data_IF_214012346969
#
_entry.id   IF_214012346969
#
_cell.length_a   1.000
_cell.length_b   1.000
_cell.length_c   1.000
_cell.angle_alpha   90.00
_cell.angle_beta   90.00
_cell.angle_gamma   90.00
#
_symmetry.space_group_name_H-M   'P 1'
#
loop_
_entity.id
_entity.type
_entity.pdbx_description
1 polymer ?
#
# COMPACT_ATOMS: atom_id res chain seq x y z
N UNK A 1 43.13 8.76 26.33
CA UNK A 1 42.33 8.85 26.33
C UNK A 1 42.30 9.57 24.93
N UNK A 2 41.29 8.78 24.13
CA UNK A 2 41.03 9.46 22.68
C UNK A 2 40.29 7.81 22.45
N UNK A 3 38.54 7.99 22.64
CA UNK A 3 37.82 7.53 22.09
C UNK A 3 37.22 7.74 20.32
N UNK A 4 37.59 6.71 19.52
CA UNK A 4 37.43 6.67 18.18
C UNK A 4 36.13 5.83 18.18
N UNK A 5 35.02 6.80 18.16
CA UNK A 5 33.62 5.85 17.13
C UNK A 5 33.52 5.25 15.93
N UNK A 6 33.46 4.15 16.06
CA UNK A 6 33.36 3.42 14.73
C UNK A 6 31.77 3.80 14.23
N UNK A 7 31.33 4.79 13.69
CA UNK A 7 30.27 4.87 13.14
C UNK A 7 29.66 3.58 12.05
N UNK A 8 29.18 2.47 12.21
CA UNK A 8 28.88 1.38 11.89
C UNK A 8 27.77 2.24 10.15
N UNK A 9 28.03 2.58 9.49
CA UNK A 9 27.45 2.73 8.13
C UNK A 9 26.73 1.66 7.63
N UNK A 10 25.46 2.16 8.04
CA UNK A 10 24.47 0.71 7.63
C UNK A 10 24.42 1.12 6.04
N UNK A 11 24.73 0.23 5.68
CA UNK A 11 24.48 -0.31 4.29
C UNK A 11 23.70 0.07 3.65
N UNK A 12 23.03 0.63 2.42
CA UNK A 12 22.04 0.88 1.53
C UNK A 12 22.22 -0.66 0.78
N UNK A 13 21.58 -1.19 0.67
CA UNK A 13 21.74 -2.23 -0.21
C UNK A 13 20.47 -1.91 -1.33
N UNK A 14 21.86 -1.69 -2.32
CA UNK A 14 21.02 -1.62 -3.84
C UNK A 14 20.66 -2.89 -4.33
N UNK A 15 19.92 -3.62 -3.58
CA UNK A 15 19.20 -4.84 -4.34
C UNK A 15 18.09 -4.69 -4.88
N UNK A 16 17.51 -4.46 -5.81
CA UNK A 16 15.83 -4.39 -6.55
C UNK A 16 15.18 -5.53 -5.81
N UNK A 17 15.61 -6.77 -5.46
CA UNK A 17 14.65 -7.62 -4.48
C UNK A 17 14.71 -7.36 -3.10
N UNK A 18 15.55 -6.29 -2.50
CA UNK A 18 15.10 -5.50 -1.09
C UNK A 18 14.21 -4.64 -1.28
N UNK A 19 13.50 -4.10 -2.30
CA UNK A 19 12.64 -3.63 -2.96
C UNK A 19 11.11 -3.26 -1.77
N UNK A 20 11.08 -4.39 -0.98
CA UNK A 20 9.92 -4.76 0.15
C UNK A 20 10.40 -3.92 1.27
N UNK A 21 11.68 -3.37 1.51
CA UNK A 21 12.20 -3.20 3.20
C UNK A 21 12.14 -1.88 3.25
N UNK A 22 12.15 -1.07 2.59
CA UNK A 22 11.90 0.56 2.41
C UNK A 22 10.86 1.02 3.89
N UNK A 23 10.97 0.41 4.94
CA UNK A 23 10.11 1.08 5.62
C UNK A 23 10.67 2.18 6.53
N UNK A 24 11.43 2.45 5.67
CA UNK A 24 11.83 4.25 6.25
C UNK A 24 11.45 5.79 5.11
N UNK A 25 10.48 6.03 6.01
CA UNK A 25 9.65 7.03 5.40
C UNK A 25 8.03 6.43 5.56
N UNK A 26 8.14 5.17 5.91
CA UNK A 26 6.43 5.01 5.68
C UNK A 26 6.27 4.98 7.19
N UNK A 27 4.74 5.84 7.14
CA UNK A 27 4.14 6.35 8.49
C UNK A 27 2.52 6.02 8.53
N UNK A 28 1.98 6.58 9.47
CA UNK A 28 0.60 5.81 9.99
C UNK A 28 0.13 6.22 11.16
N UNK A 29 -1.06 6.66 11.15
CA UNK A 29 -1.09 7.31 12.39
C UNK A 29 -3.07 6.86 12.26
N UNK A 30 -3.72 6.88 13.42
CA UNK A 30 -4.91 6.42 13.89
C UNK A 30 -5.32 4.99 13.79
N UNK A 31 -6.78 4.65 13.73
CA UNK A 31 -7.08 3.30 13.57
C UNK A 31 -8.04 3.28 13.22
N UNK A 32 -8.24 1.63 12.87
CA UNK A 32 -10.03 1.31 12.38
C UNK A 32 -9.64 0.10 13.19
N UNK A 33 -10.98 -0.04 13.35
CA UNK A 33 -11.84 -1.45 14.16
C UNK A 33 -10.82 -1.32 15.46
N UNK A 34 -10.40 -0.71 16.04
CA UNK A 34 -9.35 -1.04 17.22
C UNK A 34 -7.97 -1.57 16.83
N UNK A 35 -7.33 -1.56 15.28
CA UNK A 35 -6.07 -1.63 14.80
C UNK A 35 -5.50 -0.24 14.28
N UNK A 36 -4.21 -0.99 14.79
CA UNK A 36 -3.60 0.53 13.98
C UNK A 36 -2.28 0.39 12.88
N UNK A 37 -2.19 0.49 12.01
CA UNK A 37 -1.40 0.13 11.39
C UNK A 37 -0.09 0.57 11.14
N UNK A 38 1.37 0.10 11.66
CA UNK A 38 2.68 0.87 12.06
C UNK A 38 3.32 -0.02 10.79
N UNK A 39 3.62 0.86 9.77
CA UNK A 39 4.16 0.54 8.50
C UNK A 39 6.08 -0.04 8.51
N UNK A 40 5.60 -1.45 8.13
CA UNK A 40 7.17 -2.19 8.40
C UNK A 40 7.33 -2.24 6.77
N UNK A 41 6.72 -2.33 5.79
CA UNK A 41 7.26 -2.24 4.59
C UNK A 41 5.88 -1.81 3.54
N UNK A 42 6.08 -1.15 2.67
CA UNK A 42 5.29 -1.06 1.33
C UNK A 42 5.65 -1.19 -0.02
N UNK A 43 4.86 -1.86 -0.86
CA UNK A 43 4.87 -2.22 -2.55
C UNK A 43 3.71 -1.47 -3.24
N UNK A 44 4.24 -1.20 -4.48
CA UNK A 44 3.19 -0.90 -5.27
C UNK A 44 3.38 -2.55 -6.57
N UNK A 45 2.42 -2.54 -7.47
CA UNK A 45 1.99 -3.21 -8.31
C UNK A 45 1.60 -2.64 -10.15
N UNK A 46 2.40 -2.69 -10.42
CA UNK A 46 2.13 -1.50 -12.18
C UNK A 46 0.85 -3.00 -12.59
N UNK A 47 -0.51 -2.00 -13.01
CA UNK A 47 -1.67 -2.73 -13.69
C UNK A 47 -1.80 -2.12 -14.85
N UNK A 48 -2.62 -3.25 -15.64
CA UNK A 48 -2.65 -2.80 -17.13
C UNK A 48 -3.80 -1.52 -17.07
N UNK A 49 -3.39 -0.82 -17.99
CA UNK A 49 -3.68 0.63 -18.67
C UNK A 49 -3.28 1.34 -17.68
N UNK A 50 -2.18 1.55 -17.15
CA UNK A 50 -1.37 2.48 -16.18
C UNK A 50 -2.02 2.22 -14.79
N UNK A 51 -2.53 1.79 -14.24
CA UNK A 51 -3.28 1.71 -12.94
C UNK A 51 -2.21 1.43 -12.39
N UNK A 52 -2.34 1.54 -10.69
CA UNK A 52 -1.33 0.50 -9.96
C UNK A 52 -2.04 -0.09 -8.58
N UNK A 53 -1.74 -1.13 -7.98
CA UNK A 53 -1.97 -1.26 -6.33
C UNK A 53 -0.88 -1.00 -5.94
N UNK A 54 -1.25 -0.66 -4.62
CA UNK A 54 -0.23 -0.28 -3.45
C UNK A 54 -0.35 -0.74 -2.05
N UNK A 55 0.25 -1.53 -1.48
CA UNK A 55 -0.17 -2.14 -0.36
C UNK A 55 1.26 -1.63 0.72
N UNK A 56 0.50 -1.13 1.85
CA UNK A 56 1.21 -0.93 3.28
C UNK A 56 0.88 -1.87 4.34
N UNK A 57 2.06 -2.46 4.86
CA UNK A 57 2.24 -3.61 5.73
C UNK A 57 2.66 -3.12 7.29
N UNK A 58 1.98 -3.88 8.14
CA UNK A 58 2.80 -3.85 9.61
C UNK A 58 3.69 -5.14 9.45
N UNK A 59 4.17 -5.45 8.65
CA UNK A 59 4.88 -6.56 8.37
C UNK A 59 6.42 -6.23 7.43
N UNK A 60 7.12 -6.63 7.87
CA UNK A 60 8.46 -6.28 7.21
C UNK A 60 8.37 -7.77 5.01
N UNK A 61 9.16 -7.34 4.42
CA UNK A 61 9.26 -8.17 3.69
C UNK A 61 7.52 -8.59 2.37
N UNK A 62 6.85 -7.79 2.48
CA UNK A 62 5.64 -8.09 1.84
C UNK A 62 5.58 -8.10 0.32
N UNK A 63 6.73 -7.91 -0.55
CA UNK A 63 7.05 -8.00 -1.08
C UNK A 63 7.65 -9.91 -1.89
N UNK A 64 8.12 -9.53 -0.90
CA UNK A 64 8.57 -11.69 -0.86
C UNK A 64 7.50 -12.14 -0.71
N UNK A 65 6.53 -11.82 0.20
CA UNK A 65 5.31 -12.61 0.81
C UNK A 65 4.13 -12.51 -0.67
N UNK A 66 4.06 -11.53 -1.15
CA UNK A 66 3.25 -11.48 -2.33
C UNK A 66 3.95 -12.55 -3.35
N UNK A 67 5.11 -12.67 -3.71
CA UNK A 67 5.95 -13.29 -4.72
C UNK A 67 5.76 -14.74 -4.16
N UNK A 68 5.84 -14.67 -2.87
CA UNK A 68 5.87 -16.50 -2.34
C UNK A 68 4.03 -16.69 -2.63
N UNK A 69 3.23 -15.67 -3.20
CA UNK A 69 1.75 -16.35 -2.63
C UNK A 69 1.43 -16.49 -0.95
N UNK A 70 1.94 -15.87 -0.06
CA UNK A 70 1.74 -16.22 1.36
C UNK A 70 1.63 -15.11 1.83
N UNK A 71 0.74 -15.30 2.77
CA UNK A 71 0.38 -14.55 4.19
C UNK A 71 0.31 -15.06 5.07
N UNK A 72 1.33 -14.29 5.77
CA UNK A 72 1.49 -14.44 7.44
C UNK A 72 0.38 -13.79 8.31
N UNK A 73 0.15 -14.23 9.57
CA UNK A 73 -0.68 -13.94 10.41
C UNK A 73 -0.40 -12.77 11.14
N UNK A 74 -1.63 -12.31 11.92
CA UNK A 74 -0.98 -11.03 12.78
C UNK A 74 -0.66 -10.21 11.74
N UNK A 75 -0.89 -9.57 10.75
CA UNK A 75 -0.47 -8.42 9.68
C UNK A 75 -1.89 -7.07 9.68
N UNK A 76 -2.03 -6.06 9.76
CA UNK A 76 -2.15 -5.44 9.15
C UNK A 76 -1.50 -4.66 7.76
N UNK A 77 -2.64 -4.47 7.03
CA UNK A 77 -2.73 -3.99 5.59
C UNK A 77 -3.81 -3.26 5.21
N UNK A 78 -3.04 -2.29 4.79
CA UNK A 78 -3.99 -0.97 4.00
C UNK A 78 -3.52 -1.21 2.77
N UNK A 79 -4.37 -1.08 2.04
CA UNK A 79 -4.43 -1.53 0.29
C UNK A 79 -4.81 -0.02 -0.32
N UNK A 80 -4.34 0.35 -1.64
CA UNK A 80 -4.78 1.15 -2.54
C UNK A 80 -4.80 0.71 -4.07
N UNK A 81 -6.33 0.70 -4.30
CA UNK A 81 -5.99 0.57 -6.06
C UNK A 81 -6.27 1.99 -6.85
N UNK A 82 -5.34 2.55 -7.18
CA UNK A 82 -5.07 4.18 -8.03
C UNK A 82 -5.08 3.58 -9.04
N UNK A 83 -6.48 4.55 -9.80
CA UNK A 83 -7.03 4.70 -11.09
C UNK A 83 -7.12 6.17 -11.78
N UNK A 84 -6.88 6.63 -12.73
CA UNK A 84 -6.80 8.02 -13.54
C UNK A 84 -7.55 7.22 -15.06
N UNK A 85 -8.94 8.72 -15.14
CA UNK A 85 -9.06 8.39 -16.70
C UNK A 85 -9.65 9.96 -17.14
N UNK A 86 -9.05 9.80 -18.59
CA UNK A 86 -9.30 11.05 -18.64
C UNK A 86 -10.24 10.94 -20.27
N UNK A 87 -11.32 11.82 -20.27
CA UNK A 87 -12.20 11.59 -21.19
C UNK A 87 -13.26 10.29 -21.12
N UNK A 88 -13.31 9.18 -19.91
CA UNK A 88 -13.78 7.95 -19.34
C UNK A 88 -12.68 6.97 -20.51
N UNK A 89 -11.42 7.10 -20.73
CA UNK A 89 -10.74 6.49 -21.05
C UNK A 89 -9.78 6.14 -19.96
N UNK A 90 -9.11 5.11 -19.50
CA UNK A 90 -8.23 4.63 -18.57
C UNK A 90 -6.82 5.34 -19.56
N UNK A 91 -5.98 6.10 -18.07
CA UNK A 91 -4.78 6.58 -18.20
C UNK A 91 -3.62 6.45 -17.34
N UNK A 92 -2.51 6.74 -17.48
CA UNK A 92 -1.34 6.39 -16.99
C UNK A 92 -1.84 7.49 -15.04
N UNK A 93 -1.50 6.88 -14.24
CA UNK A 93 -1.07 7.63 -13.07
C UNK A 93 -0.21 9.10 -13.58
N UNK A 94 -0.36 10.26 -13.11
CA UNK A 94 0.47 10.90 -12.81
C UNK A 94 0.89 11.35 -11.28
N UNK A 95 1.44 11.98 -10.57
CA UNK A 95 1.19 13.08 -9.30
C UNK A 95 0.00 13.85 -9.15
N UNK A 96 -0.01 13.93 -8.33
CA UNK A 96 -1.66 14.56 -7.88
C UNK A 96 -2.48 14.03 -6.72
N UNK A 97 -4.14 14.51 -6.81
CA UNK A 97 -4.68 14.00 -5.66
C UNK A 97 -5.24 13.01 -5.94
N UNK A 98 -6.05 11.47 -5.75
CA UNK A 98 -6.67 10.65 -6.03
C UNK A 98 -7.73 10.35 -4.87
N UNK A 99 -9.08 10.04 -4.74
CA UNK A 99 -10.41 10.53 -4.11
C UNK A 99 -11.16 9.04 -3.69
N UNK A 100 -11.35 9.01 -2.60
CA UNK A 100 -11.36 7.74 -2.44
C UNK A 100 -13.35 7.35 -2.58
N UNK A 101 -13.69 8.54 -2.84
CA UNK A 101 -15.23 8.49 -3.41
C UNK A 101 -15.51 9.43 -4.84
N UNK A 102 -14.54 9.11 -5.54
CA UNK A 102 -14.29 9.79 -6.98
C UNK A 102 -15.59 9.70 -7.80
N UNK A 103 -16.37 10.62 -7.77
CA UNK A 103 -17.45 10.79 -8.93
C UNK A 103 -17.32 10.68 -10.12
N UNK A 104 -17.27 9.70 -11.07
CA UNK A 104 -16.79 9.66 -12.37
C UNK A 104 -17.93 10.72 -13.42
N UNK A 105 -16.84 11.27 -13.85
CA UNK A 105 -17.39 12.55 -15.11
C UNK A 105 -16.88 12.73 -16.13
N UNK A 106 -17.43 13.83 -17.00
CA UNK A 106 -16.92 14.15 -18.41
C UNK A 106 -15.46 15.12 -17.71
N UNK A 107 -14.17 14.92 -18.71
CA UNK A 107 -12.90 15.34 -18.32
C UNK A 107 -11.85 14.19 -17.48
N UNK A 108 -11.33 14.65 -16.59
CA UNK A 108 -10.49 13.75 -15.98
C UNK A 108 -10.72 13.35 -14.49
N UNK A 109 -10.80 12.03 -14.20
CA UNK A 109 -11.14 11.25 -12.84
C UNK A 109 -9.95 10.98 -12.17
N UNK A 110 -9.78 11.25 -11.39
CA UNK A 110 -8.69 10.07 -10.21
C UNK A 110 -9.37 9.79 -9.40
N UNK A 111 -9.19 8.60 -9.20
CA UNK A 111 -9.85 7.69 -8.26
C UNK A 111 -8.99 6.81 -6.88
N UNK A 112 -9.52 6.41 -5.99
CA UNK A 112 -8.31 5.38 -5.32
C UNK A 112 -9.45 4.54 -4.59
N UNK A 113 -9.55 3.17 -4.56
CA UNK A 113 -10.55 2.36 -3.57
C UNK A 113 -9.20 2.09 -2.63
N UNK A 114 -10.22 2.09 -1.24
CA UNK A 114 -8.73 2.36 -0.46
C UNK A 114 -9.20 0.98 0.48
N UNK A 115 -8.72 -0.36 1.29
CA UNK A 115 -9.09 -0.89 2.03
C UNK A 115 -8.14 -1.07 3.11
N UNK A 116 -8.62 -1.56 4.42
CA UNK A 116 -7.61 -1.38 5.89
C UNK A 116 -8.56 -3.15 5.95
N UNK A 117 -7.52 -3.78 6.04
CA UNK A 117 -7.70 -5.25 6.86
C UNK A 117 -6.79 -5.95 7.62
N UNK A 118 -7.34 -6.35 8.88
CA UNK A 118 -6.27 -7.49 9.62
C UNK A 118 -6.27 -8.93 9.11
N UNK A 119 -5.55 -9.27 9.37
CA UNK A 119 -5.41 -10.92 8.97
C UNK A 119 -5.19 -11.62 10.65
N UNK A 120 -5.72 -12.26 10.83
CA UNK A 120 -5.73 -12.96 12.35
C UNK A 120 -4.84 -14.28 12.80
N UNK A 121 -4.65 -14.75 13.92
CA UNK A 121 -3.83 -15.74 14.12
C UNK A 121 -4.27 -17.28 12.72
N UNK A 122 -5.62 -17.16 12.42
CA UNK A 122 -6.06 -18.57 11.69
C UNK A 122 -5.73 -17.97 10.16
N UNK A 123 -4.98 -17.18 9.65
CA UNK A 123 -4.99 -16.76 8.63
C UNK A 123 -6.51 -16.50 7.40
N UNK A 124 -7.24 -15.75 8.46
CA UNK A 124 -8.24 -15.04 8.05
C UNK A 124 -8.50 -13.69 8.02
N UNK A 125 -8.54 -13.10 7.21
CA UNK A 125 -9.25 -11.67 6.72
C UNK A 125 -9.73 -11.41 7.87
N UNK A 126 -9.85 -10.89 8.96
CA UNK A 126 -10.79 -10.12 9.99
C UNK A 126 -10.95 -9.09 9.33
N UNK A 127 -12.05 -8.90 8.64
CA UNK A 127 -12.46 -7.16 7.73
C UNK A 127 -12.82 -6.97 8.75
N UNK A 128 -12.88 -5.55 9.38
CA UNK A 128 -12.96 -4.77 10.98
C UNK A 128 -14.24 -4.26 10.96
N UNK A 129 -14.99 -4.63 9.93
CA UNK A 129 -16.26 -4.27 9.82
C UNK A 129 -16.62 -4.57 8.42
N UNK A 130 -18.12 -4.92 8.45
CA UNK A 130 -18.03 -5.37 6.90
C UNK A 130 -18.85 -4.41 5.81
N UNK A 131 -18.04 -3.18 6.13
CA UNK A 131 -17.90 -1.96 5.07
C UNK A 131 -16.69 -1.49 4.55
N UNK A 132 -16.33 -2.33 3.61
CA UNK A 132 -14.79 -2.52 3.49
C UNK A 132 -13.70 -1.73 2.67
N UNK A 133 -14.24 -0.46 2.89
CA UNK A 133 -13.50 0.66 1.74
C UNK A 133 -13.95 2.07 1.97
N UNK A 134 -12.78 2.74 1.98
CA UNK A 134 -12.86 3.93 2.54
C UNK A 134 -14.03 4.89 2.07
N UNK A 135 -14.53 5.82 2.72
CA UNK A 135 -15.88 6.34 2.57
C UNK A 135 -15.46 8.07 1.43
N UNK A 136 -14.44 8.32 2.01
CA UNK A 136 -14.00 9.65 1.84
C UNK A 136 -12.40 9.81 2.36
N UNK A 137 -11.93 10.92 1.92
CA UNK A 137 -10.41 10.94 1.78
C UNK A 137 -10.19 11.04 0.42
N UNK A 138 -8.39 11.19 0.42
CA UNK A 138 -7.68 11.17 -0.66
C UNK A 138 -6.37 10.39 -0.33
N UNK A 139 -5.49 10.49 -1.27
CA UNK A 139 -4.45 9.39 -1.43
C UNK A 139 -3.92 10.98 -2.69
N UNK A 140 -2.97 11.51 -2.03
CA UNK A 140 -2.04 12.19 -2.56
C UNK A 140 -0.53 11.58 -3.58
N UNK A 141 -0.26 11.58 -4.35
CA UNK A 141 0.73 11.26 -5.42
C UNK A 141 1.90 12.08 -5.55
N UNK A 142 3.21 12.29 -4.79
CA UNK A 142 4.23 13.13 -5.29
C UNK A 142 5.16 12.54 -6.18
N UNK A 143 5.48 10.94 -6.63
CA UNK A 143 6.13 10.68 -7.51
C UNK A 143 5.67 9.14 -7.76
N UNK A 144 5.83 9.20 -9.34
CA UNK A 144 5.03 7.66 -9.71
C UNK A 144 5.91 7.25 -11.02
N UNK A 145 6.63 6.88 -10.56
CA UNK A 145 7.44 5.33 -11.31
C UNK A 145 7.11 4.20 -11.20
N UNK A 146 6.16 3.54 -12.24
CA UNK A 146 5.84 2.25 -12.54
C UNK A 146 6.86 1.18 -13.44
N UNK A 147 7.74 1.93 -13.59
CA UNK A 147 8.96 0.72 -14.30
C UNK A 147 9.86 0.21 -13.25
N UNK A 148 10.41 -1.12 -13.70
CA UNK A 148 11.48 -1.87 -12.80
C UNK A 148 12.44 -1.67 -11.90
N UNK A 149 12.27 -1.21 -11.11
CA UNK A 149 12.82 -0.57 -9.50
C UNK A 149 12.60 0.39 -9.16
N UNK A 150 11.34 1.55 -9.89
CA UNK A 150 10.66 2.11 -10.15
C UNK A 150 9.89 2.50 -8.35
N UNK A 151 8.87 3.55 -8.05
CA UNK A 151 8.62 3.52 -7.13
C UNK A 151 7.42 4.87 -7.27
N UNK A 152 6.36 4.42 -6.16
CA UNK A 152 5.22 5.52 -6.15
C UNK A 152 5.27 5.76 -4.43
N UNK A 153 5.56 7.31 -4.27
CA UNK A 153 5.80 7.99 -3.02
C UNK A 153 4.46 8.77 -3.12
N UNK A 154 3.81 9.03 -1.66
CA UNK A 154 2.62 9.86 -1.54
C UNK A 154 2.29 9.67 0.29
N UNK A 155 0.96 10.70 0.32
CA UNK A 155 0.73 10.94 1.79
C UNK A 155 -1.18 10.18 1.69
N UNK A 156 -1.30 9.71 2.53
CA UNK A 156 -2.71 9.22 2.48
C UNK A 156 -3.72 10.11 3.63
N UNK A 157 -5.17 10.15 3.69
CA UNK A 157 -5.71 10.46 4.43
C UNK A 157 -6.93 9.98 4.44
N UNK A 158 -7.57 8.89 4.75
CA UNK A 158 -8.16 7.95 4.70
C UNK A 158 -9.81 7.97 5.72
N UNK A 159 -10.87 7.98 5.55
CA UNK A 159 -11.86 7.20 6.30
C UNK A 159 -12.66 6.59 6.16
N UNK A 160 -12.44 5.70 7.05
CA UNK A 160 -13.49 4.48 6.91
C UNK A 160 -14.89 4.37 7.85
N UNK A 161 -15.63 3.93 7.26
CA UNK A 161 -16.98 3.16 7.99
C UNK A 161 -16.45 2.57 8.87
N UNK A 162 -17.74 2.15 9.93
CA UNK A 162 -18.72 2.77 9.86
C UNK A 162 -18.83 4.02 10.90
N UNK A 163 -17.66 4.65 11.73
CA UNK A 163 -18.12 5.11 12.91
C UNK A 163 -16.73 6.65 12.29
N UNK A 164 -16.54 6.68 11.15
CA UNK A 164 -15.69 7.70 10.38
C UNK A 164 -14.36 7.40 10.84
N UNK A 165 -13.78 6.42 11.30
CA UNK A 165 -12.60 6.15 11.83
C UNK A 165 -11.82 6.44 10.68
N UNK A 166 -10.25 7.58 10.84
CA UNK A 166 -9.10 7.76 9.92
C UNK A 166 -8.04 7.14 9.71
N UNK A 167 -7.14 7.06 9.06
CA UNK A 167 -5.91 6.91 8.75
C UNK A 167 -4.99 8.18 7.82
N UNK A 168 -4.48 8.54 8.43
CA UNK A 168 -3.63 9.43 7.77
C UNK A 168 -1.56 8.97 7.71
N UNK A 169 -1.25 9.41 6.70
CA UNK A 169 0.18 9.10 6.96
C UNK A 169 0.94 9.06 5.55
N UNK A 170 2.02 8.50 5.64
CA UNK A 170 3.10 8.93 4.29
C UNK A 170 3.57 7.57 4.08
N UNK A 171 3.92 7.36 2.48
CA UNK A 171 3.81 6.03 1.91
C UNK A 171 5.32 6.06 0.68
N UNK A 172 6.11 5.29 0.55
CA UNK A 172 7.08 4.87 -0.48
C UNK A 172 7.02 3.40 -0.81
N UNK A 173 6.65 3.20 -1.88
CA UNK A 173 5.93 1.62 -2.42
C UNK A 173 6.76 1.56 -3.51
N UNK A 174 8.11 0.77 -3.67
CA UNK A 174 8.65 0.22 -4.68
C UNK A 174 7.85 -0.54 -5.52
N UNK A 175 7.96 -0.78 -6.76
CA UNK A 175 7.74 -1.48 -7.61
C UNK A 175 7.64 -3.23 -6.78
N UNK A 176 7.14 -3.36 -7.26
CA UNK A 176 7.48 -5.21 -7.16
C UNK A 176 5.98 -6.01 -8.08
N UNK A 177 6.81 -6.94 -8.68
CA UNK A 177 6.32 -7.56 -9.93
C UNK A 177 6.61 -8.72 -9.33
N UNK A 178 5.09 -9.21 -9.14
CA UNK A 178 4.77 -10.35 -8.83
C UNK A 178 3.35 -11.31 -9.71
N UNK A 179 3.58 -12.19 -9.88
CA UNK A 179 2.49 -13.05 -10.51
C UNK A 179 0.67 -13.23 -9.40
N UNK A 180 -0.09 -12.41 -9.91
CA UNK A 180 -1.43 -12.42 -9.61
C UNK A 180 -1.89 -13.78 -8.90
N UNK A 181 -2.28 -14.21 -8.07
CA UNK A 181 -2.78 -15.58 -8.13
C UNK A 181 -4.11 -15.55 -8.64
N UNK A 182 -4.69 -16.69 -9.38
CA UNK A 182 -5.94 -16.91 -10.23
C UNK A 182 -6.83 -16.67 -9.40
N UNK A 183 -8.29 -15.97 -10.01
CA UNK A 183 -9.21 -15.91 -9.19
C UNK A 183 -9.85 -17.54 -8.70
N UNK A 184 -9.98 -17.32 -7.31
CA UNK A 184 -10.43 -18.53 -6.28
C UNK A 184 -9.26 -19.51 -6.08
N UNK A 185 -8.08 -19.18 -6.15
CA UNK A 185 -6.51 -19.24 -5.34
C UNK A 185 -6.87 -18.50 -3.71
N UNK A 186 -6.56 -19.45 -2.89
CA UNK A 186 -6.52 -18.59 -1.26
C UNK A 186 -4.74 -18.09 -1.47
N UNK A 187 -4.09 -17.50 -0.70
CA UNK A 187 -3.08 -17.29 -0.16
C UNK A 187 -2.70 -17.54 0.41
N UNK A 188 -1.33 -18.98 0.57
CA UNK A 188 -1.32 -19.42 1.78
C UNK A 188 -1.09 -19.14 2.88
N UNK A 189 -1.27 -19.48 4.19
CA UNK A 189 -1.05 -19.19 5.30
C UNK A 189 0.12 -19.53 5.48
N UNK A 190 1.61 -18.55 5.50
CA UNK A 190 2.63 -18.90 5.99
C UNK A 190 2.76 -19.21 7.65
N UNK A 191 3.45 -20.03 8.49
CA UNK A 191 3.51 -20.25 9.60
C UNK A 191 4.59 -19.00 10.60
#
# INVERSE_FOLDING_TARGET
>A
MFLLTLGLFVACSNDPDDAGNLAEGNTSSGSVAGHTLVPASALSTPLEGGTAWVIISSQADVCADRKGQTTRPNIDILTFQLGRAVDNEIAPLTPGEYDAAAVPGPGEVRAVEAEFNHVDDDCKATRPNDEEEATSGSVTLTKVDLSDGGLIEGTFDLVFPPNGERLTGTFRAPVCNYEQPSVGEDWTCAP
#
